data_IF_032785215930
#
_entry.id   IF_032785215930
#
_cell.length_a   1.000
_cell.length_b   1.000
_cell.length_c   1.000
_cell.angle_alpha   90.00
_cell.angle_beta   90.00
_cell.angle_gamma   90.00
#
_symmetry.space_group_name_H-M   'P 1'
#
loop_
_entity.id
_entity.type
_entity.pdbx_description
1 polymer ?
#
# COMPACT_ATOMS: atom_id res chain seq x y z
N UNK A 1 -32.69 0.16 -5.38
CA UNK A 1 -33.67 -0.38 -5.41
C UNK A 1 -33.63 -1.21 -6.67
N UNK A 2 -34.03 -0.17 -7.60
CA UNK A 2 -34.29 -0.81 -9.27
C UNK A 2 -33.07 -1.63 -9.81
N UNK A 3 -32.50 -0.86 -10.17
CA UNK A 3 -30.55 -1.17 -10.36
C UNK A 3 -30.71 -2.63 -9.14
N UNK A 4 -30.20 -2.67 -8.31
CA UNK A 4 -29.96 -3.53 -7.82
C UNK A 4 -31.25 -5.15 -7.87
N UNK A 5 -32.29 -4.84 -7.92
CA UNK A 5 -33.17 -5.97 -8.55
C UNK A 5 -33.12 -6.38 -9.09
N UNK A 6 -32.67 -6.26 -10.33
CA UNK A 6 -32.00 -5.93 -11.94
C UNK A 6 -31.07 -6.84 -11.85
N UNK A 7 -30.21 -6.29 -11.33
CA UNK A 7 -28.75 -7.34 -11.23
C UNK A 7 -28.97 -8.33 -10.70
N UNK A 8 -29.65 -8.59 -9.61
CA UNK A 8 -29.87 -9.86 -8.92
C UNK A 8 -30.89 -10.63 -9.44
N UNK A 9 -31.34 -10.25 -10.10
CA UNK A 9 -32.79 -11.06 -11.45
C UNK A 9 -31.96 -11.93 -11.95
N UNK A 10 -30.79 -11.69 -12.62
CA UNK A 10 -30.13 -12.57 -13.16
C UNK A 10 -29.46 -13.41 -12.74
N UNK A 11 -29.52 -13.89 -11.09
CA UNK A 11 -28.62 -15.38 -10.77
C UNK A 11 -29.79 -15.97 -10.54
N UNK A 12 -29.59 -17.09 -11.06
CA UNK A 12 -30.98 -18.20 -11.18
C UNK A 12 -30.49 -19.36 -10.29
N UNK A 13 -29.96 -18.84 -8.86
CA UNK A 13 -29.89 -19.79 -7.99
C UNK A 13 -29.99 -18.83 -6.42
N UNK A 14 -31.20 -17.62 -7.32
CA UNK A 14 -31.49 -16.83 -5.68
C UNK A 14 -32.80 -17.37 -5.02
N UNK A 15 -32.83 -17.25 -3.79
CA UNK A 15 -34.41 -17.02 -3.38
C UNK A 15 -35.13 -15.92 -3.96
N UNK A 16 -36.03 -15.81 -4.43
CA UNK A 16 -37.17 -14.74 -4.73
C UNK A 16 -37.28 -14.02 -3.73
N UNK A 17 -36.45 -13.19 -3.80
CA UNK A 17 -36.23 -11.85 -2.78
C UNK A 17 -36.80 -10.44 -3.53
N UNK A 18 -37.70 -9.56 -3.18
CA UNK A 18 -38.01 -8.38 -4.09
C UNK A 18 -37.53 -7.07 -2.87
N UNK A 19 -35.91 -6.79 -2.87
CA UNK A 19 -35.95 -5.62 -2.26
C UNK A 19 -36.09 -4.42 -2.65
N UNK A 20 -37.40 -3.86 -1.50
CA UNK A 20 -38.04 -2.42 -1.62
C UNK A 20 -37.42 -1.17 -0.97
N UNK A 21 -38.03 -0.19 -0.93
CA UNK A 21 -37.41 1.04 0.10
C UNK A 21 -39.04 1.76 0.12
N UNK A 22 -39.00 2.38 1.49
CA UNK A 22 -39.94 3.36 1.51
C UNK A 22 -39.51 4.99 1.44
N UNK A 23 -37.95 5.18 1.45
CA UNK A 23 -37.58 6.29 1.16
C UNK A 23 -37.92 6.88 -0.28
N UNK A 24 -38.13 8.32 -0.30
CA UNK A 24 -37.91 8.67 -1.33
C UNK A 24 -37.01 8.76 -3.04
N UNK A 25 -37.47 9.03 -4.12
CA UNK A 25 -36.53 8.77 -5.36
C UNK A 25 -35.44 10.10 -4.94
N UNK A 26 -34.31 9.12 -4.98
CA UNK A 26 -33.15 10.15 -4.28
C UNK A 26 -32.83 10.25 -5.99
N UNK A 27 -31.15 10.63 -6.52
CA UNK A 27 -30.49 11.08 -7.53
C UNK A 27 -30.29 9.93 -8.21
N UNK A 28 -30.28 10.25 -9.75
CA UNK A 28 -30.19 8.68 -10.70
C UNK A 28 -28.86 8.42 -10.48
N UNK A 29 -28.22 7.10 -10.63
CA UNK A 29 -27.09 6.43 -10.41
C UNK A 29 -26.26 6.89 -11.16
N UNK A 30 -24.73 7.82 -11.25
CA UNK A 30 -24.16 8.25 -12.31
C UNK A 30 -23.35 7.03 -12.41
N UNK A 31 -22.70 7.23 -13.96
CA UNK A 31 -21.81 5.87 -13.81
C UNK A 31 -20.49 7.41 -14.52
N UNK A 32 -19.59 7.41 -14.06
CA UNK A 32 -18.17 7.73 -14.38
C UNK A 32 -17.31 6.91 -15.09
N UNK A 33 -16.22 7.27 -16.10
CA UNK A 33 -15.40 6.34 -16.76
C UNK A 33 -14.08 7.28 -16.39
N UNK A 34 -13.00 6.80 -15.60
CA UNK A 34 -11.62 7.50 -15.39
C UNK A 34 -10.76 6.57 -16.52
N UNK A 35 -9.62 7.10 -16.99
CA UNK A 35 -8.65 6.35 -17.30
C UNK A 35 -7.42 5.90 -16.48
N UNK A 36 -7.48 5.44 -15.49
CA UNK A 36 -6.51 5.17 -14.45
C UNK A 36 -6.77 5.02 -12.92
N UNK A 37 -6.35 4.46 -12.47
CA UNK A 37 -7.01 4.57 -10.58
C UNK A 37 -6.96 5.57 -10.27
N UNK A 38 -5.90 6.60 -10.18
CA UNK A 38 -5.05 7.91 -9.90
C UNK A 38 -6.29 8.99 -10.36
N UNK A 39 -7.08 9.00 -11.03
CA UNK A 39 -7.95 9.68 -12.09
C UNK A 39 -9.04 9.43 -11.65
N UNK A 40 -9.64 8.25 -11.22
CA UNK A 40 -10.70 7.72 -10.53
C UNK A 40 -10.92 8.18 -8.96
N UNK A 41 -9.80 8.37 -8.51
CA UNK A 41 -9.84 8.62 -7.23
C UNK A 41 -9.70 10.06 -6.90
N UNK A 42 -9.23 10.95 -7.46
CA UNK A 42 -9.21 12.32 -7.79
C UNK A 42 -10.55 12.64 -8.30
N UNK A 43 -11.35 12.31 -9.26
CA UNK A 43 -12.51 12.45 -9.51
C UNK A 43 -13.22 12.28 -8.61
N UNK A 44 -13.13 11.23 -7.64
CA UNK A 44 -13.93 10.35 -6.20
C UNK A 44 -13.75 11.98 -5.59
N UNK A 45 -12.54 12.06 -4.93
CA UNK A 45 -12.06 13.28 -4.03
C UNK A 45 -12.97 15.04 -4.52
N UNK A 46 -13.22 15.21 -5.60
CA UNK A 46 -13.22 16.28 -6.38
C UNK A 46 -14.84 16.31 -5.86
N UNK A 47 -15.65 15.12 -6.54
CA UNK A 47 -16.90 15.03 -6.05
C UNK A 47 -17.74 15.00 -4.90
N UNK A 48 -16.74 14.80 -4.03
CA UNK A 48 -17.07 14.31 -2.36
C UNK A 48 -17.05 16.16 -1.73
N UNK A 49 -15.74 16.72 -2.45
CA UNK A 49 -15.90 18.51 -1.84
C UNK A 49 -16.80 19.39 -2.89
N UNK A 50 -17.67 18.87 -3.75
CA UNK A 50 -18.59 19.46 -4.35
C UNK A 50 -19.56 18.90 -3.80
N UNK A 51 -20.24 18.15 -3.71
CA UNK A 51 -21.30 17.53 -2.79
C UNK A 51 -21.60 18.07 -1.57
N UNK A 52 -20.46 18.11 -0.94
CA UNK A 52 -20.12 18.60 0.69
C UNK A 52 -20.85 19.97 0.78
N UNK A 53 -20.11 20.92 -0.44
CA UNK A 53 -20.31 21.89 -0.40
C UNK A 53 -21.90 22.51 -0.93
N UNK A 54 -22.24 21.67 -2.02
CA UNK A 54 -23.65 21.62 -2.60
C UNK A 54 -24.72 21.67 -1.46
N UNK A 55 -24.75 20.82 -0.34
CA UNK A 55 -25.48 20.15 0.10
C UNK A 55 -25.63 20.24 1.58
N UNK A 56 -24.67 20.14 2.00
CA UNK A 56 -23.72 20.73 3.19
C UNK A 56 -23.61 19.70 3.90
N UNK A 57 -23.24 18.29 3.28
CA UNK A 57 -23.21 17.22 3.60
C UNK A 57 -21.62 16.73 5.02
N UNK A 58 -21.97 16.13 5.21
CA UNK A 58 -20.75 16.03 6.81
C UNK A 58 -19.99 14.68 5.72
N UNK A 59 -18.85 14.55 6.32
CA UNK A 59 -17.85 13.43 5.74
C UNK A 59 -18.37 12.02 5.56
N UNK A 60 -18.76 12.05 7.29
CA UNK A 60 -19.50 10.41 7.90
C UNK A 60 -20.44 10.19 6.95
N UNK A 61 -21.48 11.02 6.00
CA UNK A 61 -22.62 10.72 5.02
C UNK A 61 -22.11 10.01 4.06
N UNK A 62 -20.68 9.97 3.62
CA UNK A 62 -20.09 9.47 2.33
C UNK A 62 -19.25 8.26 3.09
N UNK A 63 -19.51 7.05 1.82
CA UNK A 63 -18.96 5.51 1.73
C UNK A 63 -17.91 5.37 0.14
N UNK A 64 -16.55 5.04 0.13
CA UNK A 64 -16.40 4.35 -0.95
C UNK A 64 -16.18 3.17 -0.67
N UNK A 65 -16.65 1.81 -1.99
CA UNK A 65 -16.83 1.04 -1.64
C UNK A 65 -15.63 0.55 -2.55
N UNK A 66 -14.76 -0.64 -2.59
CA UNK A 66 -14.08 -1.40 -3.55
C UNK A 66 -14.47 -2.81 -3.31
N UNK A 67 -13.53 -3.21 -4.00
CA UNK A 67 -13.81 -5.06 -4.03
C UNK A 67 -12.58 -5.48 -3.68
N UNK A 68 -11.05 -5.15 -3.24
CA UNK A 68 -9.98 -5.42 -2.61
C UNK A 68 -9.60 -4.66 -2.03
N UNK A 69 -8.59 -4.89 -1.20
CA UNK A 69 -7.94 -3.88 -0.42
C UNK A 69 -7.07 -3.01 -0.65
N UNK A 70 -6.32 -3.56 -1.91
CA UNK A 70 -5.12 -3.12 -2.92
C UNK A 70 -6.12 -1.74 -3.51
N UNK A 71 -6.91 -1.69 -3.50
CA UNK A 71 -7.73 -0.60 -4.10
C UNK A 71 -7.88 0.70 -3.20
N UNK A 72 -7.50 0.48 -2.01
CA UNK A 72 -7.58 1.58 -0.54
C UNK A 72 -6.60 2.98 -1.22
N UNK A 73 -5.33 2.21 -1.62
CA UNK A 73 -4.37 3.18 -2.24
C UNK A 73 -4.67 4.39 -2.74
N UNK A 74 -4.91 4.42 -4.21
CA UNK A 74 -5.19 5.68 -4.74
C UNK A 74 -6.38 6.66 -4.22
N UNK A 75 -7.41 6.09 -3.40
CA UNK A 75 -8.59 6.48 -2.36
C UNK A 75 -7.78 7.56 -1.40
N UNK A 76 -7.60 6.70 -0.55
CA UNK A 76 -6.91 6.92 0.57
C UNK A 76 -5.68 8.29 -0.06
N UNK A 77 -4.65 8.23 -0.91
CA UNK A 77 -4.18 9.57 -1.37
C UNK A 77 -4.79 10.69 -1.89
N UNK A 78 -5.75 10.22 -2.89
CA UNK A 78 -6.25 11.13 -3.24
C UNK A 78 -7.12 11.91 -2.21
N UNK A 79 -7.62 11.57 -1.15
CA UNK A 79 -8.26 12.04 0.43
C UNK A 79 -7.40 12.77 0.85
N UNK A 80 -6.24 12.35 1.41
CA UNK A 80 -5.09 13.25 1.88
C UNK A 80 -4.67 14.39 1.50
N UNK A 81 -4.17 13.88 0.09
CA UNK A 81 -4.09 15.61 -1.01
C UNK A 81 -5.19 16.84 -0.88
N UNK A 82 -6.57 16.08 -0.74
CA UNK A 82 -7.36 17.61 -0.21
C UNK A 82 -8.17 17.83 0.89
N UNK A 83 -6.83 16.91 2.08
CA UNK A 83 -7.49 17.39 3.80
C UNK A 83 -8.62 16.66 3.59
N UNK A 84 -9.10 15.76 3.40
CA UNK A 84 -10.68 15.41 3.70
C UNK A 84 -9.91 13.93 4.33
N UNK A 85 -10.58 13.79 5.65
CA UNK A 85 -10.69 13.01 6.78
C UNK A 85 -10.95 11.70 6.05
N UNK A 86 -10.65 10.91 6.48
CA UNK A 86 -11.00 9.24 6.20
C UNK A 86 -10.60 8.23 7.58
N UNK A 87 -11.55 7.00 7.31
CA UNK A 87 -11.56 6.16 8.08
C UNK A 87 -11.40 4.60 7.27
N UNK A 88 -10.75 3.79 7.77
CA UNK A 88 -11.03 2.27 7.02
C UNK A 88 -11.54 1.48 7.63
N UNK A 89 -12.47 0.73 7.24
CA UNK A 89 -13.27 -0.35 8.24
C UNK A 89 -12.47 -1.19 7.83
N UNK A 90 -12.73 -2.50 8.64
CA UNK A 90 -12.17 -3.72 8.48
C UNK A 90 -11.05 -3.95 7.90
N UNK A 91 -9.28 -3.34 7.94
CA UNK A 91 -8.54 -3.14 7.83
C UNK A 91 -7.63 -2.28 8.31
N UNK A 92 -6.14 -2.20 7.84
CA UNK A 92 -5.31 -1.17 7.93
C UNK A 92 -5.01 -0.17 6.83
N UNK A 93 -4.85 1.19 6.61
CA UNK A 93 -4.20 2.17 5.82
C UNK A 93 -3.27 1.24 4.87
N UNK A 94 -3.21 1.97 3.76
CA UNK A 94 -2.66 0.78 2.73
C UNK A 94 -0.83 0.93 3.03
N UNK A 95 0.00 1.68 3.46
CA UNK A 95 1.20 1.81 3.68
C UNK A 95 1.37 1.62 5.81
N UNK A 96 0.69 1.19 6.41
CA UNK A 96 0.58 0.66 7.49
C UNK A 96 0.90 -0.88 7.55
N UNK A 97 -0.02 -1.49 6.65
CA UNK A 97 -0.38 -3.09 6.32
C UNK A 97 1.21 -3.47 6.15
N UNK A 98 1.63 -4.54 7.14
CA UNK A 98 2.42 -5.21 7.47
C UNK A 98 3.92 -5.53 6.29
N UNK A 99 2.96 -5.98 4.83
CA UNK A 99 3.85 -6.70 3.59
C UNK A 99 4.63 -5.03 2.97
N UNK A 100 3.85 -3.95 3.40
CA UNK A 100 4.36 -2.47 2.83
C UNK A 100 4.94 -2.03 3.51
N UNK A 101 4.92 -1.95 4.52
CA UNK A 101 6.33 -1.69 5.78
C UNK A 101 7.68 -2.43 5.35
N UNK A 102 7.27 -4.26 5.14
CA UNK A 102 7.92 -4.64 5.05
C UNK A 102 9.44 -4.20 3.89
N UNK A 103 8.39 -4.12 2.89
CA UNK A 103 9.00 -3.78 1.86
C UNK A 103 9.21 -2.03 1.22
N UNK A 104 8.56 -1.27 2.25
CA UNK A 104 9.12 0.04 2.53
C UNK A 104 10.78 -0.21 3.35
N UNK A 105 10.68 -1.09 4.19
CA UNK A 105 12.02 -1.06 4.69
C UNK A 105 13.29 -1.39 3.82
N UNK A 106 13.17 -1.58 2.87
CA UNK A 106 14.26 -2.54 1.89
C UNK A 106 14.58 -1.35 1.16
N UNK A 107 13.25 -0.47 0.58
CA UNK A 107 13.52 1.18 0.71
C UNK A 107 14.22 2.11 0.96
N UNK A 108 13.99 2.23 2.17
CA UNK A 108 14.70 2.89 3.14
C UNK A 108 16.03 2.31 3.25
N UNK A 109 16.48 1.76 3.22
CA UNK A 109 17.64 0.61 3.51
C UNK A 109 18.47 0.94 2.73
N UNK A 110 17.79 1.31 1.14
CA UNK A 110 18.18 1.26 -0.72
C UNK A 110 18.99 2.35 -0.39
N UNK A 111 18.36 3.41 0.59
CA UNK A 111 18.60 4.95 0.14
C UNK A 111 18.95 5.35 1.26
N UNK A 112 19.43 5.08 2.61
CA UNK A 112 19.53 5.24 3.78
C UNK A 112 19.99 4.05 4.48
N UNK A 113 21.57 3.49 4.39
CA UNK A 113 21.52 2.03 4.90
C UNK A 113 21.70 2.80 6.83
N UNK A 114 21.88 3.86 7.04
CA UNK A 114 22.03 4.20 8.57
C UNK A 114 20.90 3.97 9.42
N UNK A 115 18.97 3.58 8.79
CA UNK A 115 18.19 2.90 9.32
C UNK A 115 18.38 1.89 10.07
N UNK A 116 18.27 1.74 11.55
CA UNK A 116 18.57 0.62 11.91
C UNK A 116 17.06 -0.12 12.66
N UNK A 117 16.20 0.76 12.51
CA UNK A 117 14.48 0.29 12.51
C UNK A 117 14.50 -1.05 11.47
N UNK A 118 14.76 -0.23 9.92
CA UNK A 118 14.66 -0.98 8.75
C UNK A 118 15.19 -2.24 9.18
N UNK A 119 16.81 -2.05 8.97
CA UNK A 119 17.79 -3.33 9.01
C UNK A 119 16.97 -4.50 10.06
N UNK A 120 16.68 -4.04 11.02
CA UNK A 120 16.54 -5.03 12.07
C UNK A 120 15.25 -5.43 11.28
N UNK A 121 14.05 -5.34 11.06
CA UNK A 121 12.97 -4.90 10.21
C UNK A 121 12.49 -6.31 9.28
N UNK A 122 14.39 -6.11 8.28
CA UNK A 122 14.35 -7.02 7.15
C UNK A 122 15.41 -7.47 7.35
N UNK A 123 16.18 -7.85 7.56
CA UNK A 123 17.69 -8.89 7.83
C UNK A 123 17.21 -10.06 8.32
N UNK A 124 16.15 -10.51 8.56
CA UNK A 124 15.76 -11.97 8.42
C UNK A 124 14.55 -12.19 7.85
N UNK A 125 13.94 -11.33 7.06
CA UNK A 125 12.61 -11.28 6.37
C UNK A 125 13.13 -10.53 4.83
N UNK A 126 12.74 -11.37 3.87
CA UNK A 126 12.24 -13.06 3.84
C UNK A 126 13.38 -13.84 4.59
N UNK A 127 12.87 -15.45 5.33
CA UNK A 127 13.53 -16.08 6.21
C UNK A 127 15.15 -16.13 5.36
N UNK A 128 16.17 -15.66 6.10
CA UNK A 128 17.31 -15.65 5.67
C UNK A 128 18.52 -16.82 6.78
N UNK A 129 18.12 -17.52 8.02
CA UNK A 129 18.34 -18.21 9.09
C UNK A 129 19.75 -17.00 9.93
N UNK A 130 19.09 -15.51 9.81
CA UNK A 130 19.80 -14.65 10.76
C UNK A 130 19.10 -14.35 12.26
N UNK A 131 19.21 -14.55 12.89
CA UNK A 131 17.90 -15.21 14.18
C UNK A 131 18.84 -14.31 15.19
N UNK A 132 18.32 -13.86 16.12
CA UNK A 132 17.81 -12.66 17.31
C UNK A 132 19.26 -12.99 18.57
N UNK A 133 19.91 -14.02 17.97
CA UNK A 133 21.26 -14.58 18.91
C UNK A 133 22.22 -13.79 18.19
N UNK A 134 22.08 -13.51 16.92
CA UNK A 134 23.47 -13.07 15.50
C UNK A 134 23.18 -11.65 15.74
N UNK A 135 21.86 -11.25 15.80
CA UNK A 135 21.04 -9.77 16.20
C UNK A 135 21.75 -9.50 17.46
N UNK A 136 21.59 -10.07 18.30
CA UNK A 136 22.49 -9.41 19.98
C UNK A 136 23.90 -9.70 19.83
N UNK A 137 24.72 -10.17 19.13
CA UNK A 137 25.85 -10.26 18.77
C UNK A 137 26.37 -9.01 18.18
N UNK A 138 25.76 -8.74 16.92
CA UNK A 138 26.16 -7.27 16.19
C UNK A 138 25.61 -6.25 16.94
N UNK A 139 24.88 -6.17 17.78
CA UNK A 139 24.18 -5.13 18.59
C UNK A 139 25.33 -5.07 20.02
N UNK A 140 26.41 -6.13 20.02
CA UNK A 140 26.94 -5.83 21.22
C UNK A 140 28.22 -5.24 20.96
N UNK A 141 28.46 -5.44 19.21
CA UNK A 141 29.88 -5.23 19.19
C UNK A 141 29.71 -3.76 18.29
N UNK A 142 28.71 -3.44 18.23
CA UNK A 142 28.03 -1.97 17.60
C UNK A 142 28.36 -0.69 18.74
N UNK A 143 27.41 -1.32 19.77
CA UNK A 143 27.90 -0.87 21.04
C UNK A 143 29.43 -0.43 21.37
N UNK A 144 30.53 -1.82 21.42
CA UNK A 144 31.60 -1.70 21.80
C UNK A 144 32.23 -0.52 21.23
N UNK A 145 32.47 -1.03 19.76
CA UNK A 145 33.18 0.26 18.94
C UNK A 145 32.86 1.11 18.28
N UNK A 146 31.35 1.77 19.00
CA UNK A 146 30.92 3.22 19.15
C UNK A 146 30.68 3.30 17.40
N UNK A 147 30.32 2.40 16.81
CA UNK A 147 30.31 2.11 15.49
C UNK A 147 28.38 1.98 15.14
N UNK A 148 28.19 2.45 13.61
CA UNK A 148 26.20 2.02 13.74
C UNK A 148 25.92 0.26 13.43
N UNK A 149 25.21 0.16 13.36
CA UNK A 149 24.50 -0.82 13.28
C UNK A 149 24.91 -1.78 12.06
N UNK A 150 24.66 -0.83 11.05
CA UNK A 150 25.02 -0.77 9.55
C UNK A 150 26.44 -1.21 9.47
N UNK A 151 27.24 -0.57 9.64
CA UNK A 151 28.52 -0.38 9.62
C UNK A 151 29.39 -1.59 10.11
N UNK A 152 28.81 -2.23 11.39
CA UNK A 152 29.17 -4.13 11.66
C UNK A 152 28.83 -4.70 10.88
N UNK A 153 27.51 -4.60 10.28
CA UNK A 153 26.92 -5.76 9.02
C UNK A 153 27.63 -5.53 7.77
N UNK A 154 27.65 -4.31 7.07
CA UNK A 154 29.03 -4.31 6.34
C UNK A 154 30.04 -4.70 6.00
N UNK A 155 31.05 -4.91 7.33
CA UNK A 155 32.95 -5.03 8.04
C UNK A 155 32.30 -6.67 8.38
N UNK A 156 31.04 -7.42 8.02
CA UNK A 156 31.02 -8.26 9.24
C UNK A 156 32.18 -9.56 9.22
N UNK A 157 33.42 -9.69 8.51
CA UNK A 157 33.80 -10.42 8.14
C UNK A 157 35.49 -9.74 9.04
N UNK A 158 35.29 -8.06 9.31
CA UNK A 158 36.48 -8.15 9.92
C UNK A 158 36.41 -7.85 11.39
N UNK A 159 35.03 -7.92 11.87
CA UNK A 159 34.46 -7.49 13.05
C UNK A 159 34.55 -8.57 14.10
N UNK A 160 35.32 -8.72 15.46
CA UNK A 160 35.16 -10.39 16.20
C UNK A 160 33.98 -9.81 17.04
N UNK A 161 32.12 -10.52 16.11
CA UNK A 161 31.30 -10.09 16.96
C UNK A 161 30.98 -11.60 17.41
N UNK A 162 31.55 -12.30 17.43
CA UNK A 162 31.89 -13.75 18.06
C UNK A 162 30.77 -15.16 16.67
N UNK A 163 30.03 -14.67 15.93
CA UNK A 163 29.08 -15.29 15.48
C UNK A 163 30.39 -16.51 14.54
N UNK A 164 29.47 -17.39 14.65
CA UNK A 164 30.03 -18.58 13.41
C UNK A 164 30.18 -18.32 12.40
N UNK A 165 31.28 -19.13 11.40
CA UNK A 165 31.50 -18.99 10.09
C UNK A 165 29.62 -18.73 9.00
N UNK A 166 28.91 -20.03 9.61
CA UNK A 166 27.92 -19.78 8.75
C UNK A 166 27.09 -18.90 8.90
N UNK A 167 26.69 -18.02 10.20
CA UNK A 167 26.11 -16.83 10.29
C UNK A 167 26.90 -15.48 9.72
N UNK A 168 28.03 -15.36 9.81
CA UNK A 168 29.09 -14.15 9.23
C UNK A 168 28.88 -14.38 7.83
N UNK A 169 28.48 -15.64 6.99
CA UNK A 169 28.24 -15.75 5.39
C UNK A 169 26.94 -15.23 5.47
N UNK A 170 25.97 -15.26 5.87
CA UNK A 170 24.43 -14.97 6.11
C UNK A 170 24.77 -13.97 6.21
N UNK A 171 24.99 -13.06 7.12
CA UNK A 171 24.82 -11.68 7.69
C UNK A 171 25.52 -10.65 6.47
N UNK A 172 26.82 -11.18 5.38
CA UNK A 172 27.50 -10.86 4.63
C UNK A 172 26.97 -10.94 2.99
N UNK A 173 26.20 -11.60 2.79
CA UNK A 173 25.17 -11.80 1.76
C UNK A 173 23.99 -11.07 2.08
N UNK A 174 23.68 -10.83 3.06
CA UNK A 174 22.53 -9.52 3.25
C UNK A 174 23.29 -8.28 3.03
N UNK A 175 24.61 -7.76 3.51
CA UNK A 175 25.03 -6.64 3.10
C UNK A 175 25.06 -6.49 1.76
N UNK A 176 25.80 -7.69 1.13
CA UNK A 176 25.67 -7.55 -0.51
C UNK A 176 24.75 -7.39 -0.60
N UNK A 177 23.44 -7.55 -0.75
CA UNK A 177 22.41 -7.48 -1.32
C UNK A 177 21.76 -6.11 -1.14
N UNK A 178 22.13 -5.49 -0.02
CA UNK A 178 21.30 -3.75 0.63
C UNK A 178 22.53 -3.22 -0.10
N UNK A 179 23.96 -3.35 -0.60
CA UNK A 179 25.05 -2.83 -1.29
C UNK A 179 24.72 -2.30 -2.77
N UNK A 180 24.09 -3.74 -3.18
CA UNK A 180 23.47 -3.87 -4.70
C UNK A 180 22.19 -3.13 -4.73
N UNK A 181 21.57 -2.66 -3.60
CA UNK A 181 20.62 -2.17 -3.80
C UNK A 181 20.67 0.00 -3.74
N UNK A 182 21.67 -0.10 -2.56
CA UNK A 182 22.32 1.45 -2.90
C UNK A 182 22.85 1.34 -4.31
N UNK A 183 23.20 0.80 -4.87
CA UNK A 183 24.05 1.24 -6.55
C UNK A 183 23.14 1.53 -7.18
N UNK A 184 21.58 0.53 -7.09
CA UNK A 184 21.05 0.72 -8.23
C UNK A 184 20.05 1.79 -7.99
N UNK A 185 20.04 2.30 -6.57
CA UNK A 185 19.09 3.65 -6.60
C UNK A 185 20.10 4.93 -7.05
N UNK A 186 21.32 4.65 -6.85
CA UNK A 186 21.85 6.01 -7.47
C UNK A 186 21.94 6.41 -8.83
N UNK A 187 21.73 5.48 -9.61
CA UNK A 187 21.72 5.57 -11.14
C UNK A 187 20.18 5.03 -12.01
N UNK A 188 19.55 4.74 -11.25
CA UNK A 188 17.75 3.86 -11.59
C UNK A 188 16.72 4.80 -10.72
N UNK A 189 15.70 4.95 -11.48
CA UNK A 189 14.22 5.52 -11.13
C UNK A 189 13.71 4.78 -9.45
N UNK A 190 13.17 5.50 -9.35
CA UNK A 190 11.99 4.86 -7.95
C UNK A 190 11.41 3.52 -8.57
N UNK A 191 10.85 3.48 -9.61
CA UNK A 191 9.90 1.84 -10.32
C UNK A 191 11.20 1.32 -10.55
N UNK A 192 12.13 1.41 -11.31
CA UNK A 192 12.84 0.53 -11.45
C UNK A 192 13.87 -0.27 -10.46
N UNK A 193 14.46 0.75 -9.52
CA UNK A 193 14.84 0.49 -8.50
C UNK A 193 13.70 -0.29 -7.52
N UNK A 194 12.66 0.02 -7.35
CA UNK A 194 11.43 -1.08 -6.82
C UNK A 194 11.63 -1.91 -6.86
N UNK A 195 11.23 -2.08 -8.16
CA UNK A 195 11.37 -3.33 -9.40
C UNK A 195 12.39 -4.35 -8.80
N UNK A 196 13.36 -3.97 -8.93
CA UNK A 196 14.61 -4.59 -8.76
C UNK A 196 14.47 -5.42 -7.10
N UNK A 197 14.24 -4.24 -6.36
CA UNK A 197 14.24 -4.39 -4.97
C UNK A 197 12.89 -5.89 -4.72
N UNK A 198 11.93 -5.60 -5.26
CA UNK A 198 11.09 -7.07 -5.23
C UNK A 198 11.61 -7.88 -5.58
N UNK A 199 12.12 -8.19 -6.63
CA UNK A 199 12.25 -9.59 -7.40
C UNK A 199 13.85 -9.86 -6.41
N UNK A 200 14.92 -8.90 -5.81
CA UNK A 200 15.60 -9.57 -5.18
C UNK A 200 15.76 -9.80 -3.85
N UNK A 201 14.92 -9.10 -3.08
CA UNK A 201 14.51 -9.56 -2.05
C UNK A 201 14.01 -10.25 -1.54
N UNK A 202 13.65 -11.51 -2.44
CA UNK A 202 12.63 -12.60 -2.25
C UNK A 202 10.89 -12.28 -1.86
N UNK A 203 10.93 -11.09 -1.48
CA UNK A 203 9.40 -10.84 -1.24
C UNK A 203 8.26 -11.67 -2.24
N UNK A 204 8.34 -11.01 -3.23
CA UNK A 204 7.14 -11.50 -4.34
C UNK A 204 7.47 -13.27 -4.65
N UNK A 205 8.54 -13.17 -4.24
CA UNK A 205 8.46 -15.09 -4.24
C UNK A 205 8.04 -15.86 -3.16
N UNK A 206 8.06 -15.27 -1.96
CA UNK A 206 7.34 -15.86 -0.82
C UNK A 206 5.92 -15.32 -1.17
N UNK A 207 6.05 -14.20 -1.17
CA UNK A 207 3.70 -14.02 -1.38
C UNK A 207 3.21 -14.80 -2.54
N UNK A 208 4.37 -15.05 -3.78
CA UNK A 208 3.58 -15.51 -4.83
C UNK A 208 3.17 -16.64 -4.63
N UNK A 209 4.42 -17.64 -3.69
CA UNK A 209 4.02 -18.89 -3.13
C UNK A 209 2.66 -19.32 -2.67
N UNK A 210 2.38 -18.35 -1.44
CA UNK A 210 1.24 -18.48 -0.18
C UNK A 210 -0.01 -18.17 -1.51
N UNK A 211 -0.85 -19.17 -1.30
CA UNK A 211 -1.99 -19.30 -2.13
C UNK A 211 -3.23 -19.21 -1.25
N UNK A 212 -2.61 -18.81 0.22
CA UNK A 212 -3.92 -18.72 0.53
C UNK A 212 -4.59 -16.95 0.43
N UNK A 213 -5.81 -16.86 1.18
CA UNK A 213 -6.40 -15.40 0.47
C UNK A 213 -5.56 -14.49 0.68
N UNK A 214 -4.95 -14.64 1.81
CA UNK A 214 -4.87 -13.81 2.75
C UNK A 214 -2.90 -13.52 1.83
N UNK A 215 -2.04 -14.63 1.42
CA UNK A 215 -1.09 -14.52 0.93
C UNK A 215 -1.23 -13.61 -0.80
N UNK A 216 -2.71 -13.97 -1.40
CA UNK A 216 -3.00 -13.04 -2.60
C UNK A 216 -3.37 -12.12 -2.12
N UNK A 217 -3.91 -11.32 -1.13
CA UNK A 217 -3.85 -10.09 -0.89
C UNK A 217 -2.60 -9.42 -0.96
N UNK A 218 -1.80 -9.65 -0.09
CA UNK A 218 -0.35 -9.33 0.32
C UNK A 218 0.60 -9.35 -0.97
N UNK A 219 0.29 -10.31 -1.80
CA UNK A 219 1.29 -9.93 -3.49
C UNK A 219 -0.03 -8.98 -4.16
N UNK A 220 -1.02 -8.90 -4.13
CA UNK A 220 -1.85 -7.83 -4.69
C UNK A 220 -1.30 -6.37 -4.05
N UNK A 221 -1.12 -6.00 -3.10
CA UNK A 221 -0.86 -5.05 -2.33
C UNK A 221 0.34 -4.56 -2.45
N UNK A 222 1.46 -5.31 -2.89
CA UNK A 222 2.66 -4.95 -3.23
C UNK A 222 2.77 -4.94 -4.84
N UNK A 223 1.89 -5.52 -5.75
CA UNK A 223 2.07 -5.05 -6.85
C UNK A 223 1.60 -3.30 -6.43
N UNK A 224 0.09 -2.96 -6.17
CA UNK A 224 -0.40 -2.28 -6.35
C UNK A 224 0.45 -0.86 -5.66
N UNK A 225 1.45 -1.15 -4.56
CA UNK A 225 2.77 -0.49 -4.20
C UNK A 225 3.45 -0.03 -5.73
N UNK A 226 3.94 -0.74 -6.52
CA UNK A 226 4.82 -0.74 -7.61
C UNK A 226 4.50 0.10 -8.53
N UNK A 227 3.11 0.10 -8.88
CA UNK A 227 2.04 0.47 -9.37
C UNK A 227 1.90 2.28 -9.52
N UNK A 228 1.61 2.15 -7.80
CA UNK A 228 1.58 3.72 -7.32
C UNK A 228 3.26 4.23 -8.02
N UNK A 229 4.32 3.76 -7.49
CA UNK A 229 5.70 3.98 -7.66
C UNK A 229 5.81 4.49 -9.21
N UNK A 230 5.35 3.59 -10.05
CA UNK A 230 5.49 3.74 -11.53
C UNK A 230 4.45 4.68 -12.15
N UNK A 231 3.29 5.03 -11.40
CA UNK A 231 2.79 6.59 -11.69
C UNK A 231 3.36 7.74 -11.19
N UNK A 232 4.02 8.02 -9.79
CA UNK A 232 4.80 8.86 -9.34
C UNK A 232 6.05 9.08 -10.39
N UNK A 233 6.48 8.35 -10.96
CA UNK A 233 7.25 8.17 -11.56
C UNK A 233 7.20 9.05 -13.34
N UNK A 234 5.89 8.28 -13.43
CA UNK A 234 5.38 8.76 -14.67
C UNK A 234 4.74 10.60 -14.77
N UNK A 235 4.32 11.07 -13.53
CA UNK A 235 4.09 12.29 -13.04
C UNK A 235 5.46 13.06 -13.15
N UNK A 236 6.09 12.64 -12.14
CA UNK A 236 7.78 13.61 -11.97
C UNK A 236 7.85 13.74 -13.56
N UNK A 237 8.09 12.84 -14.39
CA UNK A 237 8.38 13.15 -15.81
C UNK A 237 7.79 14.27 -16.89
N UNK A 238 6.29 14.86 -16.53
CA UNK A 238 5.37 15.76 -17.42
C UNK A 238 6.17 16.89 -16.95
N UNK A 239 6.74 16.82 -15.79
CA UNK A 239 7.68 17.94 -14.79
C UNK A 239 8.36 18.77 -16.04
N UNK A 240 9.28 19.96 -15.91
CA UNK A 240 9.78 20.10 -16.61
C UNK A 240 11.33 19.64 -15.74
N UNK A 241 12.36 19.12 -16.62
CA UNK A 241 13.40 18.82 -16.34
C UNK A 241 14.32 19.21 -15.35
N UNK A 242 13.86 21.13 -15.43
CA UNK A 242 15.07 21.21 -14.03
C UNK A 242 14.21 21.27 -12.39
N UNK A 243 12.30 20.68 -12.49
CA UNK A 243 11.97 20.08 -11.34
C UNK A 243 11.74 18.54 -11.19
N UNK A 244 12.27 18.08 -12.23
CA UNK A 244 12.38 16.34 -11.84
C UNK A 244 13.12 15.98 -10.90
N UNK A 245 12.43 14.90 -9.95
CA UNK A 245 12.88 14.10 -9.58
C UNK A 245 12.39 12.73 -9.29
N UNK A 246 12.76 11.94 -10.29
CA UNK A 246 12.36 10.75 -10.34
C UNK A 246 12.58 9.61 -9.24
N UNK A 247 13.58 10.02 -8.60
CA UNK A 247 14.86 8.94 -6.95
C UNK A 247 13.61 8.13 -6.32
N UNK A 248 14.28 7.27 -5.90
CA UNK A 248 13.29 6.23 -4.85
C UNK A 248 13.25 7.65 -3.34
N UNK A 249 14.97 7.93 -3.37
CA UNK A 249 14.51 8.78 -1.99
C UNK A 249 12.95 9.55 -2.06
N UNK A 250 12.97 10.64 -2.96
CA UNK A 250 11.58 11.53 -3.22
C UNK A 250 10.87 11.27 -3.13
N UNK A 251 10.59 9.74 -3.76
CA UNK A 251 9.06 9.23 -3.58
C UNK A 251 9.38 8.56 -1.86
N UNK A 252 10.35 8.23 -1.39
CA UNK A 252 10.09 7.73 0.35
C UNK A 252 9.44 9.47 1.19
N UNK A 253 10.39 10.49 0.51
CA UNK A 253 9.79 11.83 0.88
C UNK A 253 8.62 12.41 1.23
N UNK A 254 8.35 11.77 -0.27
CA UNK A 254 6.07 12.28 -0.29
C UNK A 254 5.87 11.59 0.09
N UNK A 255 5.72 10.18 0.53
CA UNK A 255 5.14 9.12 1.30
C UNK A 255 5.24 9.26 2.56
N UNK A 256 6.12 9.73 3.05
CA UNK A 256 6.28 10.08 4.78
C UNK A 256 5.63 11.39 5.40
N UNK A 257 5.43 12.57 3.86
CA UNK A 257 5.07 14.09 3.97
C UNK A 257 3.25 13.14 3.98
N UNK A 258 3.00 12.43 3.07
CA UNK A 258 1.71 12.00 3.34
C UNK A 258 1.02 11.24 4.63
N UNK A 259 1.65 10.54 5.07
CA UNK A 259 1.27 9.28 6.27
C UNK A 259 1.82 10.51 7.79
N UNK A 260 2.14 11.27 7.97
CA UNK A 260 2.44 11.96 9.09
C UNK A 260 0.99 12.29 8.99
N UNK A 261 0.42 12.83 8.37
CA UNK A 261 -1.17 13.77 8.61
C UNK A 261 -1.67 13.01 9.08
N UNK A 262 -1.51 11.74 8.71
CA UNK A 262 -2.96 10.27 9.26
C UNK A 262 -3.07 10.49 10.62
N UNK A 263 -1.77 10.93 11.41
CA UNK A 263 -1.80 10.82 13.19
C UNK A 263 -2.52 11.71 13.64
N UNK A 264 -3.07 12.54 12.94
CA UNK A 264 -3.84 14.15 13.26
C UNK A 264 -5.23 13.93 13.17
N UNK A 265 -5.91 12.81 12.15
CA UNK A 265 -6.98 12.92 11.72
C UNK A 265 -7.51 11.69 12.27
N UNK A 266 -7.08 11.10 13.44
CA UNK A 266 -7.97 10.05 14.14
C UNK A 266 -8.87 10.13 15.14
N UNK A 267 -8.30 11.83 15.01
CA UNK A 267 -9.83 12.04 16.45
C UNK A 267 -11.30 13.16 16.15
N UNK A 268 -11.33 13.14 15.02
CA UNK A 268 -12.38 14.15 14.56
C UNK A 268 -13.42 12.65 14.25
N UNK A 269 -14.40 12.55 15.07
CA UNK A 269 -15.64 11.59 14.15
C UNK A 269 -16.15 11.84 12.94
N UNK A 270 -16.17 12.98 12.37
CA UNK A 270 -15.91 13.41 11.12
C UNK A 270 -15.34 12.79 9.79
N UNK A 271 -15.31 11.61 9.34
CA UNK A 271 -14.84 10.84 7.96
C UNK A 271 -15.55 10.23 7.40
N UNK A 272 -14.68 10.00 6.08
CA UNK A 272 -15.44 9.45 5.05
C UNK A 272 -15.05 8.20 5.28
N UNK A 273 -16.00 6.88 4.81
CA UNK A 273 -15.66 5.56 5.15
C UNK A 273 -15.71 4.88 3.72
N UNK A 274 -13.99 4.16 3.92
CA UNK A 274 -13.76 3.37 2.83
C UNK A 274 -13.65 2.01 3.33
N UNK A 275 -14.06 1.57 2.60
CA UNK A 275 -14.16 -0.31 2.97
C UNK A 275 -14.85 -1.44 1.57
N UNK A 276 -14.61 -2.61 1.79
CA UNK A 276 -14.78 -3.24 0.78
C UNK A 276 -16.20 -3.72 0.83
N UNK A 277 -17.08 -3.85 -0.42
CA UNK A 277 -18.38 -3.99 -0.36
C UNK A 277 -18.81 -4.99 0.19
N UNK A 278 -18.13 -6.19 1.21
CA UNK A 278 -18.75 -7.18 2.31
C UNK A 278 -18.54 -6.15 3.44
N UNK A 279 -18.04 -5.72 3.93
CA UNK A 279 -18.03 -4.84 5.01
C UNK A 279 -19.16 -3.79 4.95
N UNK A 280 -19.43 -3.42 3.70
CA UNK A 280 -20.88 -2.63 3.89
C UNK A 280 -21.97 -3.01 4.14
N UNK A 281 -22.10 -4.39 4.01
CA UNK A 281 -23.31 -5.47 4.03
C UNK A 281 -23.94 -4.80 5.78
N UNK A 282 -25.04 -4.05 5.31
CA UNK A 282 -25.83 -3.72 6.69
C UNK A 282 -25.77 -2.55 7.04
N UNK A 283 -24.45 -1.17 6.23
CA UNK A 283 -24.40 -0.37 6.35
C UNK A 283 -24.86 0.60 5.61
N UNK A 284 -25.41 1.71 5.64
CA UNK A 284 -26.33 2.67 4.84
C UNK A 284 -25.46 4.21 4.93
N UNK A 285 -25.48 5.01 3.55
CA UNK A 285 -25.18 6.08 3.60
C UNK A 285 -26.10 7.18 2.76
N UNK A 286 -25.88 8.25 2.96
CA UNK A 286 -25.95 9.21 2.26
C UNK A 286 -25.77 9.24 0.68
N UNK A 287 -24.35 9.21 0.76
CA UNK A 287 -23.81 9.31 -0.99
C UNK A 287 -22.93 8.03 -0.77
N UNK A 288 -22.84 6.99 -1.68
CA UNK A 288 -21.87 5.89 -1.72
C UNK A 288 -20.95 6.35 -3.25
N UNK A 289 -20.18 5.81 -3.38
CA UNK A 289 -18.91 5.51 -4.71
C UNK A 289 -18.67 4.10 -4.48
N UNK A 290 -18.53 3.77 -5.77
CA UNK A 290 -18.34 2.11 -6.10
C UNK A 290 -16.68 2.04 -6.98
N UNK A 291 -15.70 1.99 -6.34
CA UNK A 291 -14.85 1.67 -7.19
C UNK A 291 -14.28 0.83 -7.88
N UNK A 292 -13.23 1.05 -9.41
CA UNK A 292 -12.68 -0.28 -9.53
C UNK A 292 -13.47 -1.24 -10.17
N UNK A 293 -14.68 -0.76 -10.98
CA UNK A 293 -15.84 -1.56 -11.79
C UNK A 293 -15.36 -1.85 -13.35
N UNK A 294 -14.05 -2.67 -13.51
CA UNK A 294 -13.72 -3.10 -13.78
C UNK A 294 -13.53 -4.75 -14.80
N UNK A 295 -13.25 -5.44 -16.03
CA UNK A 295 -13.40 -6.51 -15.68
C UNK A 295 -12.05 -7.38 -15.28
N UNK A 296 -11.89 -8.08 -14.62
CA UNK A 296 -10.71 -9.26 -13.97
C UNK A 296 -10.72 -8.33 -12.58
N UNK A 297 -11.20 -7.46 -12.47
CA UNK A 297 -11.20 -6.79 -10.74
C UNK A 297 -12.57 -6.87 -10.22
N UNK A 298 -13.51 -6.21 -10.68
CA UNK A 298 -14.79 -6.25 -10.15
C UNK A 298 -15.65 -6.32 -11.58
N UNK A 299 -16.20 -7.50 -11.47
CA UNK A 299 -15.94 -8.80 -11.56
C UNK A 299 -15.10 -9.13 -11.28
N UNK A 300 -14.24 -10.35 -10.46
CA UNK A 300 -12.99 -10.83 -10.32
C UNK A 300 -13.79 -11.85 -11.51
N UNK A 301 -11.72 -12.17 -11.73
CA UNK A 301 -11.47 -13.05 -13.15
C UNK A 301 -12.04 -15.04 -12.44
N UNK A 302 -12.11 -15.38 -10.98
CA UNK A 302 -12.38 -16.18 -10.67
C UNK A 302 -14.17 -16.21 -10.41
N UNK A 303 -14.92 -14.74 -10.54
CA UNK A 303 -16.14 -15.26 -10.15
C UNK A 303 -16.45 -14.92 -11.85
N UNK A 304 -15.74 -15.38 -12.95
CA UNK A 304 -16.41 -15.10 -14.60
C UNK A 304 -16.18 -16.37 -14.84
N UNK A 305 -15.82 -17.40 -14.12
CA UNK A 305 -15.40 -18.71 -14.70
C UNK A 305 -16.50 -20.09 -13.97
N UNK A 306 -17.40 -19.74 -13.47
CA UNK A 306 -18.77 -19.92 -13.21
C UNK A 306 -19.83 -19.88 -13.62
#
# INVERSE_FOLDING_TARGET
VKAANSIISKNTEQLDKKVWTANDLGEKIKVNRAMTDNDEAAMVGSNIQETKNRDQALNEDFAILYRTNAQSRSMEEALRKRGIPYRIYGGLSFYQRKEIKDMMAYFRMASNAQDEEAIRRIINYPKRGIGNSSLDKITLRSKEQKKSFWNVIENIKEEETGLNAGSTIKVENFAILIKGFQAMAKEQDAYEVASYIAKQSGLFREMQADKTPEGISKYENLQELLNGIKDFVEQENEKPEEERNTSLMYFLEDIALLTDNDKESEDNGDHVSLMTIHQSKGLEYGYVYIVGLEEDLFPSALSSTT
#
